data_IF_744593708311
#
_entry.id   IF_744593708311
#
_cell.length_a   1.000
_cell.length_b   1.000
_cell.length_c   1.000
_cell.angle_alpha   90.00
_cell.angle_beta   90.00
_cell.angle_gamma   90.00
#
_symmetry.space_group_name_H-M   'P 1'
#
loop_
_entity.id
_entity.type
_entity.pdbx_description
1 polymer ?
#
# COMPACT_ATOMS: atom_id res chain seq x y z
N UNK A 1 -12.63 19.54 -6.22
CA UNK A 1 -11.35 20.61 -6.26
C UNK A 1 -12.24 21.84 -4.97
N UNK A 2 -10.75 22.35 -4.42
CA UNK A 2 -11.15 23.29 -3.64
C UNK A 2 -10.95 24.68 -4.26
N UNK A 3 -11.74 25.22 -3.54
CA UNK A 3 -11.92 26.71 -4.06
C UNK A 3 -10.78 27.65 -5.17
N UNK A 4 -9.79 27.52 -4.06
CA UNK A 4 -8.09 28.10 -4.61
C UNK A 4 -7.89 26.99 -6.04
N UNK A 5 -7.82 25.83 -5.55
CA UNK A 5 -7.64 24.86 -7.39
C UNK A 5 -8.47 25.44 -8.53
N UNK A 6 -10.04 25.77 -7.85
CA UNK A 6 -10.49 26.26 -9.19
C UNK A 6 -10.35 27.24 -9.74
N UNK A 7 -9.72 28.57 -8.92
CA UNK A 7 -9.79 29.69 -8.91
C UNK A 7 -8.23 29.73 -10.15
N UNK A 8 -7.09 29.21 -9.61
CA UNK A 8 -5.87 28.76 -10.17
C UNK A 8 -6.53 28.40 -11.56
N UNK A 9 -7.03 27.13 -11.51
CA UNK A 9 -7.56 26.17 -12.82
C UNK A 9 -7.76 27.16 -14.16
N UNK A 10 -9.44 28.07 -13.35
CA UNK A 10 -9.92 28.56 -14.28
C UNK A 10 -10.21 30.19 -14.23
N UNK A 11 -9.17 30.69 -13.75
CA UNK A 11 -8.91 32.41 -13.18
C UNK A 11 -10.69 32.76 -12.64
N UNK A 12 -11.68 32.00 -12.52
CA UNK A 12 -12.75 32.90 -11.64
C UNK A 12 -12.07 33.14 -9.90
N UNK A 13 -12.79 34.25 -9.98
CA UNK A 13 -12.77 34.44 -8.08
C UNK A 13 -12.83 33.57 -7.26
N UNK A 14 -12.38 33.48 -6.18
CA UNK A 14 -12.94 32.25 -5.08
C UNK A 14 -14.12 32.53 -5.11
N UNK A 15 -14.66 33.76 -4.62
CA UNK A 15 -16.20 33.77 -3.70
C UNK A 15 -16.73 33.17 -5.63
N UNK A 16 -17.14 33.20 -6.81
CA UNK A 16 -17.78 32.39 -7.42
C UNK A 16 -16.98 30.80 -7.69
N UNK A 17 -15.91 30.68 -7.77
CA UNK A 17 -15.44 29.27 -7.12
C UNK A 17 -16.24 28.79 -6.28
N UNK A 18 -16.24 29.12 -4.84
CA UNK A 18 -16.96 28.69 -4.18
C UNK A 18 -18.79 28.59 -4.36
N UNK A 19 -19.35 29.57 -5.05
CA UNK A 19 -20.81 29.20 -5.57
C UNK A 19 -20.63 28.40 -6.55
N UNK A 20 -20.45 27.37 -7.55
CA UNK A 20 -19.91 26.81 -8.24
C UNK A 20 -19.81 25.44 -7.62
N UNK A 21 -18.54 25.45 -6.13
CA UNK A 21 -18.24 24.21 -5.96
C UNK A 21 -20.13 24.01 -4.99
N UNK A 22 -20.26 24.46 -4.25
CA UNK A 22 -21.78 24.63 -3.39
C UNK A 22 -22.49 24.46 -4.04
N UNK A 23 -23.08 24.79 -5.36
CA UNK A 23 -23.95 24.44 -6.58
C UNK A 23 -24.28 22.97 -6.73
N UNK A 24 -22.16 22.98 -6.99
CA UNK A 24 -22.33 20.97 -7.75
C UNK A 24 -22.64 20.23 -6.72
N UNK A 25 -22.07 20.67 -5.05
CA UNK A 25 -22.22 19.80 -4.80
C UNK A 25 -23.90 19.74 -4.22
N UNK A 26 -24.73 20.66 -3.90
CA UNK A 26 -26.13 20.45 -4.01
C UNK A 26 -26.73 19.80 -4.70
N UNK A 27 -26.53 19.56 -5.92
CA UNK A 27 -26.72 18.53 -7.13
C UNK A 27 -26.12 17.12 -6.92
N UNK A 28 -24.56 17.19 -6.48
CA UNK A 28 -24.73 15.44 -6.46
C UNK A 28 -25.46 14.93 -5.16
N UNK A 29 -25.93 13.70 -5.10
CA UNK A 29 -26.23 12.79 -4.18
C UNK A 29 -24.98 12.83 -3.48
N UNK A 30 -25.08 13.38 -2.17
CA UNK A 30 -23.87 13.41 -1.38
C UNK A 30 -23.09 12.29 -0.32
N UNK A 31 -23.33 11.11 -1.62
CA UNK A 31 -22.59 9.79 -1.53
C UNK A 31 -23.42 8.95 -0.37
N UNK A 32 -24.61 8.94 0.26
CA UNK A 32 -25.33 8.56 0.91
C UNK A 32 -25.95 7.15 0.44
N UNK A 33 -25.09 5.86 0.23
CA UNK A 33 -25.71 4.89 -0.17
C UNK A 33 -26.24 3.80 1.09
N UNK A 34 -26.88 2.99 0.16
CA UNK A 34 -28.07 2.18 1.21
C UNK A 34 -26.95 0.73 1.73
N UNK A 35 -26.70 -0.19 2.81
CA UNK A 35 -26.31 -0.80 3.56
C UNK A 35 -26.22 -1.90 2.27
N UNK A 36 -27.37 -2.37 1.17
CA UNK A 36 -27.00 -3.06 0.37
C UNK A 36 -26.16 -2.77 -0.56
N UNK A 37 -26.47 -1.56 -0.96
CA UNK A 37 -25.44 -0.86 -2.17
C UNK A 37 -23.64 -1.02 -1.70
N UNK A 38 -23.21 -0.49 -0.25
CA UNK A 38 -22.07 -0.61 0.42
C UNK A 38 -21.68 -2.34 0.38
N UNK A 39 -22.38 -3.01 0.21
CA UNK A 39 -22.38 -4.59 0.14
C UNK A 39 -22.03 -5.04 -0.93
N UNK A 40 -22.86 -5.17 -2.00
CA UNK A 40 -22.74 -5.05 -3.80
C UNK A 40 -21.02 -4.27 -4.07
N UNK A 41 -20.83 -3.15 -3.32
CA UNK A 41 -19.81 -2.92 -3.65
C UNK A 41 -18.66 -3.85 -2.87
N UNK A 42 -18.80 -3.98 -1.76
CA UNK A 42 -17.94 -5.04 -1.28
C UNK A 42 -17.30 -6.42 -1.79
N UNK A 43 -18.40 -6.68 -2.68
CA UNK A 43 -18.12 -7.43 -3.53
C UNK A 43 -17.55 -7.58 -4.48
N UNK A 44 -17.50 -6.78 -5.16
CA UNK A 44 -17.16 -5.93 -6.40
C UNK A 44 -15.16 -5.91 -5.72
N UNK A 45 -14.20 -5.88 -5.09
CA UNK A 45 -13.26 -5.55 -4.05
C UNK A 45 -12.49 -6.99 -4.85
N UNK A 46 -11.21 -6.35 -5.52
CA UNK A 46 -10.11 -7.66 -5.93
C UNK A 46 -9.40 -7.50 -4.87
N UNK A 47 -8.93 -9.28 -4.62
CA UNK A 47 -7.95 -9.36 -3.71
C UNK A 47 -6.45 -10.03 -4.53
N UNK A 48 -5.57 -9.68 -4.20
CA UNK A 48 -4.02 -9.78 -4.74
C UNK A 48 -3.71 -10.86 -4.28
N UNK A 49 -3.48 -12.43 -4.67
CA UNK A 49 -2.30 -13.15 -3.60
C UNK A 49 -1.14 -13.34 -3.24
N UNK A 50 -1.24 -13.37 -1.86
CA UNK A 50 0.63 -12.83 -1.29
C UNK A 50 1.45 -14.09 -2.35
N UNK A 51 0.88 -15.49 -2.78
CA UNK A 51 1.53 -16.50 -3.50
C UNK A 51 1.59 -17.76 -2.43
N UNK A 52 1.17 -17.30 -0.83
CA UNK A 52 0.50 -18.43 -0.20
C UNK A 52 -0.81 -18.37 0.50
N UNK A 53 -1.47 -19.49 0.47
CA UNK A 53 -3.07 -19.76 0.72
C UNK A 53 -2.96 -19.39 2.53
N UNK A 54 -2.20 -19.96 3.13
CA UNK A 54 -2.40 -19.83 4.31
C UNK A 54 -2.36 -18.10 4.84
N UNK A 55 -1.32 -17.34 4.34
CA UNK A 55 -1.66 -16.01 4.29
C UNK A 55 -2.35 -15.20 3.50
N UNK A 56 -2.88 -15.77 2.42
CA UNK A 56 -3.80 -15.14 1.79
C UNK A 56 -5.04 -14.96 2.63
N UNK A 57 -5.50 -16.61 3.30
CA UNK A 57 -6.45 -16.70 4.44
C UNK A 57 -6.62 -16.12 5.51
N UNK A 58 -5.28 -15.82 6.13
CA UNK A 58 -5.26 -14.67 7.31
C UNK A 58 -5.96 -13.18 6.51
N UNK A 59 -5.28 -12.96 5.47
CA UNK A 59 -5.57 -11.43 4.94
C UNK A 59 -7.42 -11.73 4.30
N UNK A 60 -7.81 -12.61 4.74
CA UNK A 60 -8.96 -12.49 4.29
C UNK A 60 -9.27 -12.85 2.80
N UNK A 61 -8.30 -13.59 1.89
CA UNK A 61 -8.17 -13.83 -0.02
C UNK A 61 -7.07 -12.59 -0.22
N UNK A 62 -6.34 -12.28 0.14
CA UNK A 62 -4.99 -11.67 -0.07
C UNK A 62 -5.03 -10.02 -0.03
N UNK A 63 -4.13 -9.54 -0.69
CA UNK A 63 -4.20 -7.62 -0.63
C UNK A 63 -5.32 -6.81 -1.23
N UNK A 64 -5.69 -6.48 -0.46
CA UNK A 64 -7.58 -5.41 -0.72
C UNK A 64 -7.41 -4.31 -1.93
N UNK A 65 -7.81 -4.75 -3.00
CA UNK A 65 -7.88 -3.39 -3.42
C UNK A 65 -8.76 -2.29 -2.54
N UNK A 66 -8.55 -0.72 -3.14
CA UNK A 66 -8.96 0.31 -2.27
C UNK A 66 -8.74 0.29 -0.37
N UNK A 67 -7.91 -0.44 -0.34
CA UNK A 67 -6.85 -0.24 1.14
C UNK A 67 -5.60 -0.34 1.42
N UNK A 68 -4.69 0.00 2.59
CA UNK A 68 -4.09 0.46 2.62
C UNK A 68 -3.71 -1.12 3.45
N UNK A 69 -2.47 -2.41 2.86
CA UNK A 69 -1.64 -2.69 3.33
C UNK A 69 -0.48 -2.97 4.18
N UNK A 70 -0.17 -2.29 5.21
CA UNK A 70 1.13 -2.37 6.09
C UNK A 70 1.89 -4.11 6.29
N UNK A 71 2.86 -4.55 5.93
CA UNK A 71 3.67 -5.04 6.34
C UNK A 71 4.83 -4.40 7.11
N UNK A 72 5.07 -4.55 8.08
CA UNK A 72 6.37 -3.99 9.43
C UNK A 72 6.79 -5.12 10.65
N UNK A 73 8.30 -4.60 10.27
CA UNK A 73 8.65 -5.97 11.02
C UNK A 73 10.60 -5.87 10.42
N UNK A 74 11.19 -6.53 11.46
CA UNK A 74 13.17 -6.32 11.03
C UNK A 74 13.01 -6.50 9.99
N UNK A 75 14.81 -6.13 9.91
CA UNK A 75 14.93 -6.32 8.47
C UNK A 75 15.77 -7.69 8.08
N UNK A 76 15.34 -8.36 6.78
CA UNK A 76 15.02 -9.60 6.38
C UNK A 76 13.53 -10.31 6.78
N UNK A 77 12.39 -10.20 7.30
CA UNK A 77 11.64 -10.41 7.64
C UNK A 77 10.32 -10.76 6.32
N UNK A 78 11.57 -10.30 5.08
CA UNK A 78 10.08 -10.45 3.83
C UNK A 78 8.98 -9.87 3.30
N UNK A 79 9.46 -8.64 3.93
CA UNK A 79 8.52 -7.42 3.40
C UNK A 79 8.67 -6.84 2.08
N UNK A 80 9.99 -6.77 1.44
CA UNK A 80 9.84 -6.40 0.12
C UNK A 80 10.42 -7.68 -0.41
N UNK A 81 10.29 -9.02 -0.19
CA UNK A 81 10.17 -10.49 -1.10
C UNK A 81 8.59 -10.38 -1.35
N UNK A 82 7.40 -10.03 -0.08
CA UNK A 82 6.32 -10.04 -0.41
C UNK A 82 5.77 -8.92 -1.86
N UNK A 83 6.42 -7.96 -1.16
CA UNK A 83 6.24 -6.69 -2.68
C UNK A 83 6.51 -7.43 -3.85
N UNK A 84 7.50 -7.60 -4.64
CA UNK A 84 7.77 -8.45 -5.39
C UNK A 84 6.99 -9.52 -5.70
N UNK A 85 6.45 -10.74 -4.89
CA UNK A 85 5.48 -11.22 -5.13
C UNK A 85 4.12 -11.01 -5.12
N UNK A 86 3.52 -9.36 -5.11
CA UNK A 86 3.03 -9.00 -5.61
C UNK A 86 2.21 -8.44 -6.46
N UNK A 87 3.80 -7.81 -7.10
CA UNK A 87 3.93 -7.10 -8.14
C UNK A 87 4.03 -7.61 -9.10
N UNK A 88 4.42 -9.09 -9.15
CA UNK A 88 3.43 -10.05 -10.09
C UNK A 88 2.61 -10.78 -10.17
N UNK A 89 2.17 -11.45 -9.38
CA UNK A 89 0.61 -11.74 -9.11
C UNK A 89 -0.30 -10.80 -9.15
N UNK A 90 -0.38 -9.72 -9.26
CA UNK A 90 -1.06 -8.45 -9.86
C UNK A 90 -1.62 -8.07 -11.20
N UNK A 91 -0.29 -8.99 -12.20
CA UNK A 91 -0.72 -9.32 -13.46
C UNK A 91 -1.40 -10.47 -13.84
N UNK A 92 -1.84 -11.38 -12.83
CA UNK A 92 -2.41 -12.52 -12.95
C UNK A 92 -3.85 -12.12 -13.89
N UNK A 93 -4.48 -13.43 -13.97
CA UNK A 93 -6.35 -13.30 -14.02
C UNK A 93 -6.49 -13.34 -12.80
N UNK A 94 -8.10 -12.64 -12.42
CA UNK A 94 -8.74 -13.30 -10.94
C UNK A 94 -9.02 -14.40 -10.59
N UNK A 95 -8.92 -15.14 -11.42
CA UNK A 95 -9.34 -16.72 -11.00
C UNK A 95 -8.18 -17.26 -10.83
N UNK A 96 -6.91 -16.26 -10.81
CA UNK A 96 -5.23 -17.02 -10.62
C UNK A 96 -4.89 -16.37 -8.89
N UNK A 97 -5.84 -15.34 -8.68
CA UNK A 97 -5.23 -14.56 -7.51
C UNK A 97 -4.93 -13.11 -8.03
N UNK A 98 -4.75 -12.67 -8.98
CA UNK A 98 -4.38 -11.40 -9.94
C UNK A 98 -5.22 -10.85 -9.74
N UNK A 99 -5.26 -9.33 -10.50
CA UNK A 99 -6.04 -8.25 -10.63
C UNK A 99 -5.98 -7.56 -12.03
N UNK A 100 -5.40 -8.67 -12.99
CA UNK A 100 -5.58 -7.89 -14.68
C UNK A 100 -4.96 -6.97 -14.82
N UNK A 101 -3.83 -6.31 -13.85
CA UNK A 101 -3.21 -4.94 -14.09
C UNK A 101 -1.56 -4.77 -13.52
N UNK A 102 -1.20 -4.02 -13.40
CA UNK A 102 0.13 -3.42 -13.80
C UNK A 102 0.47 -2.75 -12.43
N UNK A 103 1.87 -3.17 -11.62
CA UNK A 103 2.28 -2.65 -10.42
C UNK A 103 3.24 -0.80 -10.79
N UNK A 104 2.84 -0.49 -9.39
CA UNK A 104 3.86 0.42 -9.55
C UNK A 104 4.64 0.59 -8.22
N UNK A 105 5.74 0.39 -8.03
CA UNK A 105 6.86 0.46 -6.52
C UNK A 105 7.92 1.89 -6.40
N UNK A 106 7.28 2.07 -5.42
CA UNK A 106 8.37 3.59 -5.18
C UNK A 106 9.21 2.82 -4.31
N UNK A 107 10.47 3.00 -4.36
CA UNK A 107 11.33 2.57 -3.77
C UNK A 107 12.60 3.85 -3.00
N UNK A 108 12.09 3.84 -1.84
CA UNK A 108 13.05 4.70 -1.41
C UNK A 108 14.44 4.41 -0.70
N UNK A 109 14.12 3.28 -0.53
CA UNK A 109 15.60 2.31 -0.36
C UNK A 109 17.07 1.68 -1.05
N UNK A 110 16.58 2.09 -1.97
CA UNK A 110 17.31 1.33 -3.69
C UNK A 110 17.49 -0.01 -3.52
N UNK A 111 16.39 -0.80 -2.52
CA UNK A 111 16.35 -2.18 -2.60
C UNK A 111 15.91 -3.31 -3.87
N UNK A 112 15.36 -2.76 -4.57
CA UNK A 112 14.59 -2.94 -5.88
C UNK A 112 15.49 -3.99 -6.58
N UNK A 113 14.61 -4.80 -7.27
CA UNK A 113 15.88 -5.68 -7.80
C UNK A 113 15.01 -6.30 -8.99
N UNK A 114 15.10 -6.11 -10.40
CA UNK A 114 14.30 -6.35 -11.29
C UNK A 114 14.45 -8.07 -11.55
N UNK A 115 15.28 -8.89 -11.48
CA UNK A 115 15.94 -10.15 -11.00
C UNK A 115 14.87 -10.91 -10.42
N UNK A 116 14.31 -10.60 -9.51
CA UNK A 116 13.41 -11.04 -8.62
C UNK A 116 12.03 -10.91 -9.25
N UNK A 117 11.43 -10.02 -10.33
CA UNK A 117 10.28 -10.30 -10.71
C UNK A 117 10.46 -11.29 -12.22
N UNK A 118 11.36 -11.51 -12.75
CA UNK A 118 11.68 -12.71 -13.57
C UNK A 118 11.59 -13.78 -13.12
N UNK A 119 12.47 -13.92 -11.93
CA UNK A 119 12.19 -15.70 -11.25
C UNK A 119 10.80 -16.17 -11.16
N UNK A 120 10.20 -15.04 -10.12
CA UNK A 120 8.55 -14.96 -9.86
C UNK A 120 7.77 -15.26 -10.77
N UNK A 121 8.10 -14.24 -11.92
CA UNK A 121 7.24 -14.37 -13.17
C UNK A 121 6.76 -15.83 -14.03
N UNK A 122 8.33 -16.09 -14.16
CA UNK A 122 8.74 -17.68 -14.46
C UNK A 122 7.88 -18.69 -13.91
N UNK A 123 8.11 -19.08 -12.17
CA UNK A 123 7.53 -19.75 -11.35
C UNK A 123 6.06 -19.45 -11.52
N UNK A 124 5.58 -18.22 -12.14
CA UNK A 124 4.02 -17.86 -12.53
C UNK A 124 3.43 -18.20 -13.42
N UNK A 125 4.20 -18.97 -14.11
CA UNK A 125 4.30 -19.14 -15.86
C UNK A 125 3.75 -17.94 -16.56
N UNK A 126 4.26 -17.07 -16.20
CA UNK A 126 4.03 -15.73 -17.06
C UNK A 126 5.35 -15.39 -18.10
N UNK A 127 5.43 -15.00 -18.56
CA UNK A 127 6.81 -14.24 -19.78
C UNK A 127 7.10 -13.54 -18.99
N UNK A 128 8.70 -13.93 -18.19
CA UNK A 128 9.29 -12.78 -17.57
C UNK A 128 9.33 -11.43 -18.36
N UNK A 129 9.36 -11.02 -19.27
CA UNK A 129 10.28 -10.12 -20.21
C UNK A 129 8.52 -9.03 -20.08
N UNK A 130 7.47 -9.82 -20.44
CA UNK A 130 6.21 -8.99 -20.41
C UNK A 130 5.68 -8.73 -18.85
N UNK A 131 6.15 -9.32 -17.95
CA UNK A 131 6.15 -9.31 -16.34
C UNK A 131 6.98 -7.94 -16.14
N UNK A 132 8.21 -7.61 -16.59
CA UNK A 132 9.05 -5.96 -16.48
C UNK A 132 8.46 -5.03 -17.25
N UNK A 133 7.99 -5.15 -18.54
CA UNK A 133 6.93 -4.42 -19.02
C UNK A 133 5.61 -3.60 -18.46
N UNK A 134 5.08 -4.72 -17.47
CA UNK A 134 3.72 -4.50 -16.86
C UNK A 134 4.56 -4.23 -15.29
N UNK A 135 5.48 -3.68 -15.39
CA UNK A 135 6.01 -3.35 -13.75
C UNK A 135 6.66 -1.96 -14.26
N UNK A 136 7.03 -0.91 -13.16
CA UNK A 136 6.94 0.30 -13.41
C UNK A 136 7.61 0.72 -11.85
N UNK A 137 9.11 0.83 -11.68
CA UNK A 137 9.75 1.30 -10.27
C UNK A 137 10.52 2.93 -10.74
N UNK A 138 10.18 3.72 -9.78
CA UNK A 138 11.05 4.79 -9.84
C UNK A 138 11.50 5.06 -7.82
N UNK A 139 12.84 5.72 -8.23
CA UNK A 139 13.74 5.75 -6.53
C UNK A 139 12.77 7.48 -6.72
N UNK A 140 12.47 7.50 -4.93
CA UNK A 140 12.28 8.25 -4.16
C UNK A 140 13.39 8.83 -3.80
N UNK A 141 13.87 10.21 -3.68
CA UNK A 141 14.89 10.57 -3.68
C UNK A 141 15.09 11.23 -1.68
N UNK A 142 13.65 11.69 -1.50
CA UNK A 142 13.28 12.60 -0.56
C UNK A 142 11.95 12.36 -0.20
N UNK A 143 11.28 12.88 0.91
CA UNK A 143 9.91 12.93 0.93
C UNK A 143 8.59 13.46 0.32
N UNK A 144 9.44 14.83 -0.62
CA UNK A 144 9.09 15.05 -0.70
C UNK A 144 8.14 14.92 -2.54
N UNK A 145 9.49 14.30 -2.81
CA UNK A 145 9.74 13.25 -4.13
C UNK A 145 8.84 12.34 -3.80
N UNK A 146 8.91 11.80 -2.69
CA UNK A 146 7.58 10.68 -2.21
C UNK A 146 6.44 10.89 -3.05
N UNK A 147 6.11 12.02 -1.93
CA UNK A 147 4.33 12.54 -2.48
C UNK A 147 4.09 12.88 -3.66
N UNK A 148 5.19 13.53 -4.18
CA UNK A 148 5.00 13.75 -5.67
C UNK A 148 4.74 12.75 -7.09
N UNK A 149 5.32 12.34 -6.59
CA UNK A 149 5.25 10.34 -6.99
C UNK A 149 3.43 10.12 -7.26
N UNK A 150 2.64 10.02 -5.41
CA UNK A 150 1.40 9.92 -5.83
C UNK A 150 0.50 10.73 -6.42
N UNK A 151 0.62 12.02 -6.73
CA UNK A 151 0.00 12.92 -7.75
C UNK A 151 0.59 12.32 -8.96
N UNK A 152 1.78 11.78 -9.98
CA UNK A 152 1.75 11.50 -10.82
C UNK A 152 0.61 9.89 -10.67
N UNK A 153 1.01 9.24 -10.13
CA UNK A 153 0.45 7.53 -10.25
C UNK A 153 -1.33 8.62 -9.98
N UNK A 154 -1.86 8.66 -9.77
CA UNK A 154 -2.76 9.47 -9.87
C UNK A 154 -3.39 10.22 -11.28
N UNK A 155 -2.72 10.65 -11.73
CA UNK A 155 -2.56 10.90 -13.08
C UNK A 155 -2.64 9.94 -14.15
N UNK A 156 -1.53 9.41 -14.08
CA UNK A 156 -1.47 7.97 -14.89
C UNK A 156 -2.66 7.20 -14.57
N UNK A 157 -3.36 6.53 -13.77
CA UNK A 157 -4.71 5.83 -13.54
C UNK A 157 -5.61 6.82 -14.05
N UNK A 158 -5.87 8.42 -14.16
CA UNK A 158 -6.99 8.91 -14.74
C UNK A 158 -6.72 8.85 -16.16
N UNK A 159 -5.30 8.71 -16.74
CA UNK A 159 -5.58 8.76 -18.37
C UNK A 159 -5.16 7.40 -18.79
N UNK A 160 -5.89 6.34 -17.66
CA UNK A 160 -6.04 4.95 -18.34
C UNK A 160 -5.40 3.94 -18.59
N UNK A 161 -3.86 4.15 -17.72
CA UNK A 161 -2.93 3.06 -16.68
C UNK A 161 -3.51 2.00 -15.96
N UNK A 162 -3.83 1.20 -16.63
CA UNK A 162 -4.31 -0.08 -15.95
C UNK A 162 -3.24 -0.76 -14.70
N UNK A 163 -3.29 0.59 -13.72
CA UNK A 163 -2.51 0.28 -12.25
C UNK A 163 -3.72 -0.46 -11.06
N UNK A 164 -3.34 -1.59 -10.55
CA UNK A 164 -4.04 -2.34 -10.15
C UNK A 164 -2.99 -2.30 -8.37
N UNK A 165 -2.13 -1.93 -7.99
CA UNK A 165 -1.17 -2.19 -7.22
C UNK A 165 -0.18 -0.87 -7.11
N UNK A 166 0.04 -0.31 -6.16
CA UNK A 166 1.16 0.41 -5.83
C UNK A 166 1.73 -0.11 -4.60
N UNK A 167 3.02 0.09 -4.44
CA UNK A 167 3.99 -0.65 -3.55
C UNK A 167 4.94 1.06 -3.18
N UNK A 168 5.29 0.61 -1.91
CA UNK A 168 6.02 2.03 -1.48
C UNK A 168 6.92 1.34 0.02
N UNK A 169 7.99 1.42 -0.90
CA UNK A 169 9.07 0.53 -0.04
C UNK A 169 10.64 0.97 0.49
N UNK A 170 10.62 1.34 1.53
CA UNK A 170 9.43 1.66 2.47
C UNK A 170 9.13 2.64 3.02
N UNK A 171 7.45 2.91 3.78
CA UNK A 171 7.28 4.41 3.43
C UNK A 171 7.92 5.50 4.33
N UNK A 172 8.47 5.13 5.35
CA UNK A 172 9.25 5.82 6.76
C UNK A 172 10.40 6.58 6.08
N UNK A 173 11.28 5.42 5.48
CA UNK A 173 12.86 5.67 4.92
C UNK A 173 13.13 7.21 5.46
N UNK A 174 12.44 8.02 4.16
CA UNK A 174 12.75 9.76 4.21
C UNK A 174 12.52 10.69 5.29
N UNK A 175 11.03 10.21 5.98
CA UNK A 175 10.50 10.92 6.94
C UNK A 175 11.22 10.70 8.05
N UNK A 176 12.13 9.58 8.62
CA UNK A 176 12.78 9.58 9.46
C UNK A 176 14.24 10.26 9.52
N UNK A 177 14.67 10.38 8.24
CA UNK A 177 16.09 10.73 7.89
C UNK A 177 15.68 12.85 7.68
N UNK A 178 14.94 12.76 6.95
CA UNK A 178 14.86 14.59 7.01
C UNK A 178 14.17 14.94 8.37
N UNK A 179 13.25 14.38 9.23
CA UNK A 179 13.20 15.05 10.31
C UNK A 179 13.46 14.00 11.59
N UNK A 180 14.55 14.09 11.80
CA UNK A 180 15.87 14.01 12.84
C UNK A 180 15.48 14.98 14.24
N UNK A 181 14.99 14.27 15.32
CA UNK A 181 15.00 14.92 16.85
C UNK A 181 13.57 15.29 17.02
N UNK A 182 13.36 15.91 18.35
CA UNK A 182 12.30 15.83 19.48
C UNK A 182 11.61 16.46 18.34
N UNK A 183 11.93 18.19 18.32
CA UNK A 183 11.33 19.17 18.39
C UNK A 183 10.89 18.98 16.49
N UNK A 184 11.05 17.97 15.48
CA UNK A 184 10.72 18.25 14.50
C UNK A 184 9.77 17.21 14.50
N UNK A 185 9.08 16.26 15.33
CA UNK A 185 8.20 14.94 15.17
C UNK A 185 6.24 15.56 14.96
N UNK A 186 6.51 17.03 15.49
CA UNK A 186 5.13 17.32 15.03
C UNK A 186 4.97 17.46 13.43
N UNK A 187 5.90 18.34 12.85
CA UNK A 187 6.71 18.41 11.63
C UNK A 187 6.37 17.02 10.43
N UNK A 188 6.95 15.96 11.02
CA UNK A 188 7.23 14.83 10.45
C UNK A 188 5.55 14.51 10.45
N UNK A 189 5.22 13.91 11.40
CA UNK A 189 3.42 13.56 12.11
C UNK A 189 2.41 14.29 10.53
N UNK A 190 2.50 15.57 10.57
CA UNK A 190 1.72 16.62 9.78
C UNK A 190 2.01 15.86 8.26
N UNK A 191 3.02 16.09 8.03
CA UNK A 191 3.52 15.48 6.57
C UNK A 191 3.09 14.22 6.46
N UNK A 192 3.30 13.26 7.21
CA UNK A 192 2.95 11.76 6.88
C UNK A 192 1.64 11.47 6.98
N UNK A 193 1.17 12.24 7.57
CA UNK A 193 -0.59 12.14 7.90
C UNK A 193 -1.23 12.88 6.51
N UNK A 194 -0.64 13.56 5.73
CA UNK A 194 -0.96 14.47 4.69
C UNK A 194 -0.86 12.92 3.41
N UNK A 195 0.48 12.90 3.42
CA UNK A 195 0.79 11.88 2.31
C UNK A 195 -0.27 10.17 2.25
N UNK A 196 -0.36 9.64 3.82
CA UNK A 196 -1.32 8.43 3.96
C UNK A 196 -2.57 8.81 3.73
N UNK A 197 -2.95 10.09 3.49
CA UNK A 197 -4.20 10.45 3.30
C UNK A 197 -4.70 10.83 1.41
N UNK A 198 -3.13 10.78 0.62
CA UNK A 198 -3.10 10.60 -0.37
C UNK A 198 -3.67 9.16 -0.71
N UNK A 199 -2.23 8.71 0.18
CA UNK A 199 -2.42 7.35 -0.42
C UNK A 199 -4.09 6.56 -0.50
N UNK A 200 -4.45 7.05 0.74
CA UNK A 200 -5.84 6.70 0.90
C UNK A 200 -6.95 6.35 -0.08
N UNK A 201 -6.58 7.99 -0.44
CA UNK A 201 -8.13 8.78 -1.61
C UNK A 201 -7.57 7.98 -2.95
N UNK A 202 -6.19 7.48 -3.34
CA UNK A 202 -5.64 6.74 -4.15
C UNK A 202 -6.24 5.60 -4.11
N UNK A 203 -6.29 5.05 -3.69
CA UNK A 203 -6.60 3.40 -3.44
C UNK A 203 -8.46 3.58 -3.21
N UNK A 204 -9.06 4.52 -2.64
CA UNK A 204 -10.79 4.28 -2.62
C UNK A 204 -10.87 5.05 -4.23
N UNK A 205 -10.72 6.33 -4.36
CA UNK A 205 -10.99 6.63 -5.80
C UNK A 205 -10.57 5.69 -7.26
N UNK A 206 -9.60 5.34 -6.91
CA UNK A 206 -9.08 3.79 -8.10
C UNK A 206 -9.22 2.64 -8.14
N UNK A 207 -9.71 2.14 -7.20
CA UNK A 207 -10.15 0.81 -6.55
C UNK A 207 -8.44 0.00 -6.67
N UNK A 208 -7.39 0.65 -6.27
CA UNK A 208 -5.90 0.51 -6.23
C UNK A 208 -5.86 -0.17 -4.93
N UNK A 209 -5.00 -1.39 -4.75
CA UNK A 209 -4.36 -2.15 -3.39
C UNK A 209 -3.36 -0.67 -3.00
N UNK A 210 -3.19 -0.62 -2.39
CA UNK A 210 -1.44 0.18 -1.68
C UNK A 210 -0.64 -0.83 -0.37
N UNK A 211 0.10 -1.74 -0.90
CA UNK A 211 1.27 -1.97 -0.23
C UNK A 211 2.43 -1.07 0.19
N UNK A 212 2.29 -1.22 1.87
CA UNK A 212 3.25 -0.31 2.14
C UNK A 212 4.30 -1.30 3.37
N UNK A 213 5.89 -1.07 3.09
CA UNK A 213 6.58 -1.53 3.84
C UNK A 213 7.20 -0.62 5.29
N UNK A 214 7.11 -0.83 6.42
CA UNK A 214 7.82 -0.05 7.53
C UNK A 214 9.10 -1.00 8.40
N UNK A 215 9.35 -0.58 9.10
CA UNK A 215 10.72 -0.74 9.86
C UNK A 215 9.56 -1.18 11.29
N UNK A 216 10.58 -1.78 11.88
CA UNK A 216 10.20 -1.42 14.05
C UNK A 216 11.46 -0.34 14.57
N UNK A 217 10.97 -0.37 15.46
CA UNK A 217 11.80 0.28 16.69
C UNK A 217 11.77 -0.62 18.28
N UNK A 218 12.74 -0.62 18.63
CA UNK A 218 12.57 -1.37 19.91
C UNK A 218 12.17 -0.27 20.66
N UNK A 219 11.13 -1.08 22.01
CA UNK A 219 10.27 0.20 23.10
C UNK A 219 11.25 -0.68 24.23
N UNK A 220 12.17 0.16 24.81
CA UNK A 220 13.22 -0.09 26.14
C UNK A 220 12.35 -0.22 27.03
N UNK A 221 11.07 0.03 27.20
CA UNK A 221 10.36 0.21 28.64
C UNK A 221 9.43 -0.75 28.74
N UNK A 222 9.14 -1.64 27.67
CA UNK A 222 8.51 -3.11 27.83
C UNK A 222 9.40 -4.19 28.53
N UNK A 223 9.17 -4.54 29.25
CA UNK A 223 9.31 -5.48 30.19
C UNK A 223 8.85 -7.07 30.10
N UNK A 224 7.60 -7.01 29.37
CA UNK A 224 7.08 -8.25 28.91
C UNK A 224 6.71 -7.83 27.84
N UNK A 225 6.80 -9.34 27.20
CA UNK A 225 6.10 -9.28 25.51
C UNK A 225 7.06 -9.06 24.72
N UNK A 226 6.35 -8.80 23.28
CA UNK A 226 7.38 -8.17 21.77
C UNK A 226 7.66 -6.83 21.99
N UNK A 227 8.82 -6.29 22.10
CA UNK A 227 9.29 -5.09 22.39
C UNK A 227 9.01 -4.04 20.80
N UNK A 228 9.18 -4.54 20.24
CA UNK A 228 8.95 -4.02 18.87
C UNK A 228 7.76 -3.46 18.17
N UNK A 229 7.76 -2.18 18.00
CA UNK A 229 6.67 -1.22 17.32
C UNK A 229 7.27 -0.63 16.43
N UNK A 230 5.74 -1.03 15.10
CA UNK A 230 5.98 0.10 13.89
C UNK A 230 6.47 1.36 14.04
N UNK A 231 7.55 1.77 13.02
CA UNK A 231 7.89 2.96 12.83
C UNK A 231 6.45 3.80 12.37
N UNK A 232 6.69 5.30 12.69
CA UNK A 232 5.48 6.01 12.42
C UNK A 232 4.01 6.31 13.52
N UNK A 233 4.58 5.93 13.96
CA UNK A 233 3.29 5.78 15.45
C UNK A 233 1.71 5.87 15.20
N UNK A 234 0.54 6.80 15.92
CA UNK A 234 -0.62 6.30 15.94
C UNK A 234 -1.35 6.66 14.82
N UNK A 235 -0.35 8.00 13.50
CA UNK A 235 -0.47 8.45 12.31
C UNK A 235 -0.99 6.99 10.89
N UNK A 236 0.38 6.08 11.38
CA UNK A 236 0.54 5.30 10.14
C UNK A 236 -0.69 4.32 10.53
N UNK A 237 -0.56 3.67 12.29
CA UNK A 237 -1.41 2.78 12.71
C UNK A 237 -3.06 2.87 12.23
N UNK A 238 -3.85 4.40 12.75
CA UNK A 238 -5.38 4.45 11.66
C UNK A 238 -5.03 5.05 10.48
N UNK A 239 -4.01 5.13 9.54
CA UNK A 239 -4.01 5.33 8.19
C UNK A 239 -4.39 3.63 7.95
N UNK A 240 -3.83 2.54 8.11
CA UNK A 240 -3.69 1.34 7.26
C UNK A 240 -4.65 0.90 7.59
N UNK A 241 -5.35 0.15 6.50
CA UNK A 241 -6.81 -0.83 6.60
C UNK A 241 -6.28 -1.91 7.23
N UNK A 242 -4.75 -2.80 6.75
CA UNK A 242 -4.77 -4.02 7.04
C UNK A 242 -2.94 -3.78 7.36
N UNK A 243 -2.90 -4.67 9.09
CA UNK A 243 -1.55 -4.31 9.12
C UNK A 243 -0.95 -5.62 10.01
N UNK A 244 -0.02 -6.09 9.41
CA UNK A 244 0.68 -7.36 9.60
C UNK A 244 2.37 -7.28 9.98
N UNK A 245 2.39 -7.58 11.26
CA UNK A 245 3.70 -7.86 11.89
C UNK A 245 4.77 -9.32 11.02
N UNK A 246 6.07 -8.88 10.28
CA UNK A 246 6.42 -10.25 9.93
C UNK A 246 7.55 -10.16 11.13
N UNK A 247 7.68 -11.38 11.24
CA UNK A 247 8.86 -11.92 11.84
C UNK A 247 9.92 -13.17 11.25
N UNK A 248 11.45 -13.37 11.74
CA UNK A 248 11.55 -14.85 11.42
C UNK A 248 11.32 -16.21 11.96
N UNK A 249 10.84 -17.05 10.93
CA UNK A 249 10.45 -18.25 11.78
C UNK A 249 11.66 -18.84 11.99
N UNK A 250 11.21 -20.49 12.39
CA UNK A 250 12.40 -21.67 12.37
C UNK A 250 13.06 -21.91 10.63
N UNK A 251 13.76 -22.61 10.67
CA UNK A 251 14.37 -23.16 9.51
C UNK A 251 13.83 -22.68 8.14
N UNK A 252 14.37 -20.96 8.47
CA UNK A 252 14.14 -20.24 7.34
C UNK A 252 12.76 -19.47 6.70
N UNK A 253 11.92 -20.39 7.48
CA UNK A 253 10.22 -19.39 7.33
C UNK A 253 10.34 -18.00 7.73
N UNK A 254 8.97 -17.64 7.54
CA UNK A 254 8.24 -16.20 8.10
C UNK A 254 7.33 -16.36 8.61
N UNK A 255 6.75 -15.46 9.65
CA UNK A 255 6.08 -15.65 10.42
C UNK A 255 5.25 -14.32 10.10
N UNK A 256 3.81 -14.48 9.84
CA UNK A 256 2.99 -13.13 9.46
C UNK A 256 1.94 -13.05 10.46
N UNK A 257 1.53 -12.21 11.74
CA UNK A 257 0.50 -11.89 12.66
C UNK A 257 -0.20 -10.58 11.79
N UNK A 258 -1.55 -10.93 12.12
CA UNK A 258 -2.17 -9.80 11.60
C UNK A 258 -2.43 -9.10 13.05
N UNK A 259 -2.38 -7.61 13.09
CA UNK A 259 -2.43 -7.05 14.33
C UNK A 259 -3.70 -6.10 14.20
N UNK A 260 -4.08 -5.63 13.20
CA UNK A 260 -5.15 -5.26 12.83
C UNK A 260 -6.14 -5.31 11.74
N UNK A 261 -7.21 -5.29 11.51
CA UNK A 261 -8.09 -5.70 10.35
C UNK A 261 -9.54 -5.26 10.91
N UNK A 262 -10.19 -4.79 9.55
CA UNK A 262 -11.73 -4.29 10.15
C UNK A 262 -12.66 -5.53 10.18
N UNK A 263 -12.26 -6.66 9.88
CA UNK A 263 -13.50 -7.45 9.95
C UNK A 263 -12.64 -9.07 9.73
N UNK A 264 -11.74 -9.31 10.32
CA UNK A 264 -11.10 -10.41 10.17
C UNK A 264 -10.36 -10.98 11.87
N UNK A 265 -10.10 -12.01 12.40
CA UNK A 265 -9.86 -12.56 13.57
C UNK A 265 -8.32 -12.10 13.54
N UNK A 266 -7.83 -12.16 14.78
CA UNK A 266 -6.35 -12.16 15.23
C UNK A 266 -6.20 -13.34 15.20
N UNK A 267 -4.71 -13.72 14.22
CA UNK A 267 -4.05 -14.92 13.76
C UNK A 267 -2.73 -14.48 13.08
N UNK A 268 -2.17 -16.27 12.94
CA UNK A 268 -1.08 -16.19 12.24
C UNK A 268 -0.72 -17.10 11.41
N UNK A 269 0.33 -17.09 10.53
CA UNK A 269 0.05 -17.87 9.62
C UNK A 269 1.91 -17.70 9.39
N UNK A 270 2.42 -19.08 9.26
CA UNK A 270 3.94 -19.12 8.51
C UNK A 270 3.88 -19.55 7.11
N UNK A 271 4.88 -18.84 6.24
CA UNK A 271 5.15 -19.14 4.89
C UNK A 271 7.16 -19.11 4.31
N UNK A 272 7.22 -19.63 3.46
CA UNK A 272 8.33 -19.48 3.15
C UNK A 272 8.77 -18.15 1.94
N UNK A 273 10.41 -17.63 1.95
CA UNK A 273 10.73 -16.57 1.05
C UNK A 273 11.40 -17.59 0.19
N UNK A 274 11.30 -18.17 -1.07
CA UNK A 274 12.36 -18.92 -1.90
C UNK A 274 12.73 -17.99 -2.93
N UNK A 275 13.69 -18.49 -3.48
CA UNK A 275 14.28 -18.09 -4.87
C UNK A 275 12.72 -17.57 -5.88
N UNK A 276 11.54 -17.96 -6.34
CA UNK A 276 10.91 -18.39 -6.99
C UNK A 276 9.64 -17.45 -6.18
N UNK A 277 9.53 -16.96 -5.16
CA UNK A 277 8.61 -16.23 -4.89
C UNK A 277 8.55 -17.13 -3.11
N UNK A 278 6.78 -16.23 -2.34
CA UNK A 278 6.58 -16.97 -1.69
C UNK A 278 5.66 -17.79 -2.07
N UNK A 279 5.64 -18.78 -0.97
CA UNK A 279 4.89 -20.28 -1.20
C UNK A 279 4.67 -20.43 0.51
N UNK A 280 4.08 -21.59 0.80
CA UNK A 280 3.12 -22.52 2.01
C UNK A 280 4.45 -23.25 2.45
N UNK A 281 4.40 -23.95 3.82
CA UNK A 281 5.34 -24.38 4.15
C UNK A 281 4.88 -25.96 3.14
#
# INVERSE_FOLDING_TARGET
ASPGELTEASGVSEAVARKIINTARSRLDMGFESGLDLLKKRESVVRISTGSKAFDALLGGGIETGAITEMYGAYGSGKTSIGHQLAVNVQLSKDKGGAEGIALWIDSEGTFRPEFIQRIAKASGLDPEEALKNFKGARAFNSDHQMLMIEKIDELITNGAPIKLVIVDSLMSHFRSEFSGRGQLADRQQKLNRHLHELLKLAHTHSVAVYITNQVMAKPDMFFGDPTEAVGGHVLHHASTYRCYLRRGKKGSRVAKLVDAPALPDGECIFMVTDDGIKDL
#
